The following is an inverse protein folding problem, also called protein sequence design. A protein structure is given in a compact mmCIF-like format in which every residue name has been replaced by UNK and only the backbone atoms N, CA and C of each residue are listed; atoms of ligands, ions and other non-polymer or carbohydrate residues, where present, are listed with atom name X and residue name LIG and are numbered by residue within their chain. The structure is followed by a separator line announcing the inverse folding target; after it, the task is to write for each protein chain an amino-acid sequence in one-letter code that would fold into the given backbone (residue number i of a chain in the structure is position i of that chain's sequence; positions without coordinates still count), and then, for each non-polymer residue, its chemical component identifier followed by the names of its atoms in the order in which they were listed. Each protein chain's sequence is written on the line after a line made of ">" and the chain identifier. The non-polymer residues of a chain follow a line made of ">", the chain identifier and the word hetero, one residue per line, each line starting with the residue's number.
data_IF_978158560404
#
_entry.id   IF_978158560404
#
_cell.length_a   1.000
_cell.length_b   1.000
_cell.length_c   1.000
_cell.angle_alpha   90.00
_cell.angle_beta   90.00
_cell.angle_gamma   90.00
#
_symmetry.space_group_name_H-M   'P 1'
#
loop_
_entity.id
_entity.type
_entity.pdbx_description
1 polymer ?
#
# COMPACT_ATOMS: atom_id res chain seq x y z
N UNK A 1 26.36 24.31 -25.43
CA UNK A 1 26.79 23.14 -25.23
C UNK A 1 27.35 23.10 -23.64
N UNK A 2 28.25 23.72 -23.32
CA UNK A 2 28.71 23.66 -22.05
C UNK A 2 28.00 24.09 -20.61
N UNK A 3 27.18 25.21 -20.82
CA UNK A 3 25.95 25.11 -20.07
C UNK A 3 25.22 24.00 -19.62
N UNK A 4 24.81 22.71 -20.49
CA UNK A 4 23.86 22.07 -20.48
C UNK A 4 25.05 20.76 -20.14
N UNK A 5 26.00 20.75 -20.24
CA UNK A 5 27.03 19.32 -19.77
C UNK A 5 27.50 19.91 -18.20
N UNK A 6 27.80 21.27 -17.97
CA UNK A 6 27.88 21.49 -16.49
C UNK A 6 26.25 21.25 -15.58
N UNK A 7 25.31 21.34 -16.18
CA UNK A 7 24.20 21.14 -15.27
C UNK A 7 24.37 19.07 -15.44
N UNK A 8 24.28 18.73 -16.16
CA UNK A 8 24.58 17.42 -16.61
C UNK A 8 25.59 16.57 -14.81
N UNK A 9 26.64 17.30 -14.99
CA UNK A 9 27.64 16.99 -13.83
C UNK A 9 27.26 17.67 -12.31
N UNK A 10 26.31 18.16 -11.95
CA UNK A 10 25.39 18.65 -10.64
C UNK A 10 25.33 16.89 -10.10
N UNK A 11 26.09 16.56 -8.79
CA UNK A 11 25.96 15.20 -8.34
C UNK A 11 24.06 14.81 -7.69
N UNK A 12 23.88 13.99 -8.16
CA UNK A 12 22.66 13.50 -7.81
C UNK A 12 22.71 13.13 -6.53
N UNK A 13 22.32 14.30 -5.87
CA UNK A 13 22.18 14.33 -4.00
C UNK A 13 20.74 13.33 -3.90
N UNK A 14 20.87 12.28 -3.03
CA UNK A 14 19.72 11.56 -2.58
C UNK A 14 18.39 12.49 -2.10
N UNK A 15 17.41 12.33 -2.73
CA UNK A 15 15.88 12.43 -2.55
C UNK A 15 15.84 11.96 -0.82
N UNK A 16 16.41 12.35 0.07
CA UNK A 16 16.03 12.41 1.53
C UNK A 16 15.77 14.09 2.56
N UNK A 17 15.95 14.93 1.39
CA UNK A 17 15.32 16.23 1.37
C UNK A 17 14.14 17.05 1.09
N UNK A 18 13.69 17.17 2.28
CA UNK A 18 12.14 17.71 2.42
C UNK A 18 11.46 18.12 1.14
N UNK A 19 10.29 18.27 1.13
CA UNK A 19 9.63 18.54 0.03
C UNK A 19 9.44 19.90 -0.51
N UNK A 20 10.10 19.99 -1.45
CA UNK A 20 10.66 21.63 -1.96
C UNK A 20 9.44 22.70 -1.53
N UNK A 21 7.57 21.98 -1.40
CA UNK A 21 6.28 22.92 -1.08
C UNK A 21 6.80 23.59 0.36
N UNK A 22 7.51 22.95 0.72
CA UNK A 22 7.71 23.22 2.35
C UNK A 22 8.91 23.88 3.10
N UNK A 23 10.08 24.28 1.68
CA UNK A 23 11.22 24.24 2.00
C UNK A 23 10.95 26.17 2.34
N UNK A 24 9.93 27.17 1.71
CA UNK A 24 9.91 28.36 1.98
C UNK A 24 9.14 28.59 3.17
N UNK A 25 8.42 27.66 3.91
CA UNK A 25 7.47 27.81 4.88
C UNK A 25 8.18 27.67 6.16
N UNK A 26 9.63 26.56 6.09
CA UNK A 26 10.58 25.89 6.99
C UNK A 26 11.57 27.56 7.09
N UNK A 27 11.94 28.09 5.86
CA UNK A 27 12.90 28.93 6.44
C UNK A 27 12.01 30.37 6.65
N UNK A 28 10.83 30.64 6.53
CA UNK A 28 9.83 31.66 6.80
C UNK A 28 9.90 31.37 8.38
N UNK A 29 9.57 30.13 8.54
CA UNK A 29 9.30 29.70 10.46
C UNK A 29 10.85 29.79 11.07
N UNK A 30 11.81 29.43 10.73
CA UNK A 30 13.04 29.65 11.42
C UNK A 30 13.27 31.61 11.25
N UNK A 31 13.52 31.66 10.50
CA UNK A 31 13.70 33.48 10.91
C UNK A 31 12.77 34.43 11.92
N UNK A 32 10.94 33.76 11.76
CA UNK A 32 10.51 34.03 12.97
C UNK A 32 10.91 33.25 14.41
N UNK A 33 11.61 32.17 14.46
CA UNK A 33 12.26 31.16 15.54
C UNK A 33 13.31 32.29 15.84
N UNK A 34 14.59 32.58 15.34
CA UNK A 34 15.22 33.54 15.22
C UNK A 34 15.03 34.68 16.23
N UNK A 35 14.20 35.33 15.46
CA UNK A 35 13.32 36.72 16.03
C UNK A 35 13.12 36.50 17.34
N UNK A 36 12.22 35.75 17.41
CA UNK A 36 11.81 35.27 19.07
C UNK A 36 12.64 34.97 20.34
N UNK A 37 13.90 34.46 19.66
CA UNK A 37 14.91 33.70 20.23
C UNK A 37 15.71 34.98 20.65
N UNK A 38 15.40 36.18 19.89
CA UNK A 38 16.66 37.39 20.03
C UNK A 38 15.46 38.66 21.33
N UNK A 39 14.17 38.15 21.13
CA UNK A 39 13.32 39.13 21.82
C UNK A 39 13.31 38.35 23.72
N UNK A 40 13.29 37.21 23.47
CA UNK A 40 13.02 36.63 24.39
C UNK A 40 14.44 36.48 25.24
N UNK A 41 15.40 36.70 24.73
CA UNK A 41 17.35 37.00 25.23
C UNK A 41 17.16 38.79 25.52
N UNK A 42 16.46 39.80 24.97
CA UNK A 42 16.53 40.55 24.92
C UNK A 42 15.30 41.05 26.32
N UNK A 43 14.36 40.87 26.78
CA UNK A 43 13.95 40.90 27.86
C UNK A 43 14.18 40.02 29.25
N UNK A 44 15.09 38.98 28.76
CA UNK A 44 15.79 38.42 29.80
C UNK A 44 17.25 39.10 30.42
N UNK A 45 17.78 40.32 29.13
CA UNK A 45 18.59 41.03 29.83
C UNK A 45 17.82 42.34 30.32
N UNK A 46 16.49 42.83 29.80
CA UNK A 46 16.13 43.74 30.81
C UNK A 46 15.67 43.42 31.98
N UNK A 47 15.06 42.29 32.13
CA UNK A 47 15.06 41.67 33.31
C UNK A 47 15.93 41.61 34.51
N UNK A 48 17.08 40.91 33.87
CA UNK A 48 18.43 41.16 34.49
C UNK A 48 18.74 42.02 35.38
N UNK A 49 18.98 43.13 34.26
CA UNK A 49 19.44 44.72 34.54
C UNK A 49 18.76 45.55 35.70
N UNK A 50 17.45 44.94 35.51
CA UNK A 50 16.57 45.63 36.65
C UNK A 50 16.29 44.74 38.19
N UNK A 51 16.72 43.12 38.09
CA UNK A 51 16.90 42.43 38.95
C UNK A 51 19.01 43.20 39.85
N UNK A 52 20.08 43.33 39.30
CA UNK A 52 20.91 43.58 39.09
C UNK A 52 20.97 44.98 40.06
N UNK A 53 20.26 46.14 39.58
CA UNK A 53 19.99 47.41 39.88
C UNK A 53 18.88 47.35 41.60
N UNK A 54 18.58 46.26 41.86
CA UNK A 54 17.55 46.31 43.08
C UNK A 54 18.96 45.51 44.13
N UNK A 55 19.35 44.39 43.35
CA UNK A 55 20.22 43.48 44.47
C UNK A 55 21.51 44.29 45.02
N UNK A 56 21.94 45.61 43.82
CA UNK A 56 22.65 47.30 44.55
C UNK A 56 22.65 47.49 45.47
N UNK A 57 21.00 47.88 45.70
CA UNK A 57 20.45 48.73 46.72
C UNK A 57 20.51 47.80 48.51
N UNK A 58 20.58 46.93 48.49
CA UNK A 58 20.88 46.13 49.44
C UNK A 58 22.13 46.36 50.56
N UNK A 59 21.76 46.65 51.74
CA UNK A 59 23.11 46.23 52.43
C UNK A 59 24.00 45.19 52.52
N UNK A 60 24.10 44.07 52.21
CA UNK A 60 24.30 43.15 52.30
C UNK A 60 25.11 42.34 51.21
N UNK A 61 25.23 43.43 49.95
CA UNK A 61 25.99 43.29 48.91
C UNK A 61 27.53 42.76 49.26
N UNK A 62 28.14 41.85 48.31
CA UNK A 62 29.41 41.43 48.51
C UNK A 62 29.96 41.79 47.37
N UNK A 63 31.36 42.04 47.13
CA UNK A 63 32.22 42.55 45.63
C UNK A 63 32.22 41.37 44.84
N UNK A 64 31.82 40.17 45.53
CA UNK A 64 32.10 38.99 44.61
C UNK A 64 30.05 39.05 43.68
N UNK A 65 29.53 39.38 44.41
CA UNK A 65 28.31 39.18 43.39
C UNK A 65 27.94 40.45 42.77
N UNK A 66 28.70 41.73 42.85
CA UNK A 66 28.58 42.99 42.35
C UNK A 66 29.53 42.12 40.58
N UNK A 67 30.85 41.48 40.72
CA UNK A 67 31.52 41.20 39.45
C UNK A 67 31.13 40.29 38.83
N UNK A 68 30.44 39.47 39.87
CA UNK A 68 29.27 38.00 38.71
C UNK A 68 28.52 38.73 38.17
N UNK A 69 27.31 39.64 38.42
CA UNK A 69 26.51 39.95 38.09
C UNK A 69 26.95 40.78 36.60
N UNK A 70 28.05 41.87 36.80
CA UNK A 70 28.90 42.32 36.08
C UNK A 70 29.18 41.29 34.63
N UNK A 71 29.67 41.13 35.44
CA UNK A 71 30.15 39.75 34.40
C UNK A 71 29.17 39.12 33.46
N UNK A 72 27.78 39.06 34.04
CA UNK A 72 26.49 38.01 33.46
C UNK A 72 25.76 39.09 32.69
N UNK A 73 25.95 40.35 33.47
CA UNK A 73 24.81 41.53 32.59
C UNK A 73 25.88 41.67 30.99
N UNK A 74 27.45 41.45 31.01
CA UNK A 74 27.88 41.81 29.48
C UNK A 74 27.80 40.44 28.76
N UNK A 75 27.93 39.09 29.25
CA UNK A 75 27.45 37.89 28.65
C UNK A 75 26.14 38.08 28.15
N UNK A 76 25.59 38.79 28.54
CA UNK A 76 24.07 38.70 28.18
C UNK A 76 23.84 40.09 27.28
N UNK A 77 24.81 41.05 27.36
CA UNK A 77 24.43 42.24 26.03
C UNK A 77 25.03 41.14 24.99
N UNK A 78 26.51 41.10 25.21
CA UNK A 78 26.71 40.03 23.64
C UNK A 78 26.25 38.91 23.05
N UNK A 79 25.46 38.46 23.87
CA UNK A 79 24.49 37.40 23.43
C UNK A 79 22.94 38.02 22.32
N UNK A 80 22.73 39.19 23.58
CA UNK A 80 21.61 40.08 23.10
C UNK A 80 21.95 40.34 21.49
N UNK A 81 23.31 41.28 21.47
CA UNK A 81 23.53 41.48 20.31
C UNK A 81 24.10 40.27 19.16
N UNK A 82 24.69 39.23 19.07
CA UNK A 82 24.96 38.47 18.54
C UNK A 82 23.39 37.73 17.86
N UNK A 83 22.28 37.27 18.74
CA UNK A 83 21.18 36.89 18.24
C UNK A 83 20.18 37.95 17.33
N UNK A 84 20.73 39.01 18.07
CA UNK A 84 20.20 40.19 17.03
C UNK A 84 20.71 40.30 15.56
N UNK A 85 21.77 40.43 15.32
CA UNK A 85 22.81 40.33 14.06
C UNK A 85 22.22 38.90 12.90
N UNK A 86 22.29 37.76 14.34
CA UNK A 86 22.04 36.53 13.33
C UNK A 86 20.49 36.57 12.56
N UNK A 87 19.11 37.15 13.68
CA UNK A 87 18.17 37.16 13.31
C UNK A 87 18.04 38.65 12.05
N UNK A 88 18.32 39.55 11.99
CA UNK A 88 18.52 40.60 10.90
C UNK A 88 19.01 39.53 9.53
N UNK A 89 20.25 39.20 9.78
CA UNK A 89 21.01 38.49 8.65
C UNK A 89 20.14 37.62 7.98
N UNK A 90 19.09 36.50 8.77
CA UNK A 90 18.42 35.68 8.38
C UNK A 90 16.87 36.00 7.45
N UNK A 91 16.56 37.68 8.04
CA UNK A 91 15.15 38.15 7.75
C UNK A 91 15.70 38.81 6.19
N UNK A 92 16.96 39.38 6.53
CA UNK A 92 17.49 40.20 5.20
C UNK A 92 17.73 39.54 3.97
N UNK A 93 18.39 38.18 4.25
CA UNK A 93 18.37 37.14 3.04
C UNK A 93 17.46 35.89 2.89
N UNK A 94 16.27 36.12 3.93
CA UNK A 94 15.21 35.64 3.33
C UNK A 94 14.86 34.94 2.13
N UNK A 95 14.13 36.28 0.91
CA UNK A 95 14.54 35.79 -0.09
C UNK A 95 15.27 34.96 -0.68
N UNK A 96 16.53 34.50 -0.54
CA UNK A 96 17.89 34.25 -0.91
C UNK A 96 17.02 32.52 -0.62
N UNK A 97 17.07 32.44 0.58
CA UNK A 97 16.45 31.03 0.99
C UNK A 97 15.06 30.37 0.83
N UNK A 98 14.14 31.39 0.28
CA UNK A 98 12.73 31.07 -0.10
C UNK A 98 12.69 30.66 -1.33
N UNK A 99 13.41 31.43 -2.54
CA UNK A 99 13.72 31.30 -3.68
C UNK A 99 13.48 29.89 -4.09
N UNK A 100 12.74 29.34 -4.94
CA UNK A 100 12.79 28.14 -5.07
C UNK A 100 13.87 28.18 -6.65
N UNK A 101 14.97 28.06 -6.78
CA UNK A 101 15.77 28.43 -7.53
C UNK A 101 16.60 27.68 -7.84
N UNK A 102 16.24 26.36 -8.14
CA UNK A 102 17.69 25.31 -8.91
C UNK A 102 18.72 26.29 -9.55
N UNK A 103 19.56 27.52 -9.39
CA UNK A 103 20.40 28.39 -10.03
C UNK A 103 21.69 27.40 -9.88
N UNK A 104 22.13 27.02 -11.14
CA UNK A 104 23.49 26.28 -10.95
C UNK A 104 24.18 27.69 -10.96
N UNK A 105 24.92 27.41 -9.61
CA UNK A 105 26.23 28.34 -8.67
C UNK A 105 27.13 28.92 -10.22
N UNK A 106 26.16 30.36 -10.30
CA UNK A 106 27.09 31.34 -11.30
C UNK A 106 26.33 31.69 -12.98
N UNK A 107 24.83 31.45 -12.71
CA UNK A 107 24.17 31.63 -13.72
C UNK A 107 22.84 32.71 -13.24
N UNK A 108 22.76 33.62 -13.36
CA UNK A 108 21.64 34.95 -13.37
C UNK A 108 20.56 34.33 -13.91
N UNK A 109 20.31 33.10 -14.43
CA UNK A 109 19.20 32.96 -15.48
C UNK A 109 18.15 32.13 -14.06
N UNK A 110 16.96 32.63 -13.74
CA UNK A 110 15.78 31.89 -13.10
C UNK A 110 15.50 31.12 -14.49
N UNK A 111 15.62 29.38 -13.78
CA UNK A 111 14.72 28.30 -14.88
C UNK A 111 13.52 28.40 -14.50
N UNK A 112 12.19 28.59 -15.36
CA UNK A 112 10.85 28.44 -15.20
C UNK A 112 10.78 27.38 -14.25
N UNK A 113 9.85 27.06 -13.03
CA UNK A 113 9.19 25.70 -12.65
C UNK A 113 8.75 24.52 -13.62
N UNK A 114 7.78 25.00 -14.54
CA UNK A 114 7.85 24.26 -15.60
C UNK A 114 8.88 23.24 -15.93
N UNK A 115 9.81 24.18 -16.42
CA UNK A 115 10.93 23.29 -17.04
C UNK A 115 11.81 22.55 -16.49
N UNK A 116 11.82 22.88 -15.17
CA UNK A 116 12.99 22.16 -14.02
C UNK A 116 12.32 20.67 -14.08
N UNK A 117 10.87 21.41 -13.64
CA UNK A 117 9.78 19.67 -13.42
C UNK A 117 10.16 18.63 -15.05
N UNK A 118 9.95 19.40 -15.96
CA UNK A 118 10.14 18.16 -17.16
C UNK A 118 11.79 17.73 -17.29
N UNK A 119 12.65 18.68 -17.01
CA UNK A 119 13.89 18.24 -17.03
C UNK A 119 14.29 17.02 -15.67
N UNK A 120 13.68 17.30 -14.59
CA UNK A 120 13.62 15.80 -13.25
C UNK A 120 12.93 15.24 -13.77
N UNK A 121 11.62 15.07 -14.63
CA UNK A 121 11.18 13.62 -15.38
C UNK A 121 12.01 13.33 -16.30
N UNK A 122 12.46 13.78 -17.21
CA UNK A 122 13.51 13.49 -18.41
C UNK A 122 14.83 12.49 -17.64
N UNK A 123 15.18 12.98 -16.71
CA UNK A 123 16.63 12.61 -15.90
C UNK A 123 15.87 11.40 -15.23
N UNK A 124 14.63 11.47 -14.56
CA UNK A 124 14.13 10.33 -13.83
C UNK A 124 14.02 8.45 -14.64
N UNK A 125 13.39 9.06 -16.19
CA UNK A 125 13.33 8.14 -17.35
C UNK A 125 14.50 7.95 -17.39
N UNK A 126 14.99 8.84 -18.10
CA UNK A 126 16.62 7.99 -18.85
C UNK A 126 17.87 7.54 -17.46
N UNK A 127 17.42 7.71 -16.48
CA UNK A 127 17.48 7.07 -15.27
C UNK A 127 17.61 5.67 -15.13
N UNK A 128 15.93 5.34 -15.53
CA UNK A 128 15.51 3.90 -15.47
C UNK A 128 15.52 3.35 -16.66
N UNK A 129 15.75 4.07 -17.35
CA UNK A 129 16.39 3.53 -18.76
C UNK A 129 18.02 2.88 -18.93
N UNK A 130 18.71 3.56 -18.52
CA UNK A 130 19.87 3.01 -18.40
C UNK A 130 19.87 1.98 -17.62
N UNK A 131 19.49 1.79 -16.11
CA UNK A 131 18.88 1.13 -15.14
C UNK A 131 18.26 -0.08 -15.80
N UNK A 132 17.84 -0.64 -16.93
CA UNK A 132 16.83 -1.54 -17.27
C UNK A 132 17.75 -2.01 -18.73
N UNK A 133 18.43 -0.89 -19.35
CA UNK A 133 19.36 -1.78 -20.05
C UNK A 133 20.87 -2.65 -19.31
N UNK A 134 21.01 -1.83 -18.24
CA UNK A 134 22.37 -2.29 -17.15
C UNK A 134 21.24 -3.70 -17.17
N UNK A 135 20.41 -4.53 -16.56
CA UNK A 135 19.77 -4.79 -16.28
C UNK A 135 20.16 -6.52 -17.17
N UNK A 136 20.87 -7.62 -16.19
CA UNK A 136 21.22 -8.25 -17.39
C UNK A 136 20.19 -9.28 -17.73
N UNK A 137 19.74 -9.90 -19.66
CA UNK A 137 18.21 -10.69 -19.65
C UNK A 137 18.40 -11.13 -19.15
N UNK A 138 17.40 -12.09 -18.46
CA UNK A 138 17.04 -13.27 -18.34
C UNK A 138 17.81 -14.27 -19.07
N UNK A 139 18.24 -15.01 -18.76
CA UNK A 139 18.65 -16.57 -19.43
C UNK A 139 17.36 -16.88 -19.95
N UNK A 140 17.54 -17.07 -21.42
CA UNK A 140 16.22 -17.53 -21.96
C UNK A 140 16.97 -18.48 -23.31
N UNK A 141 16.00 -19.75 -23.26
CA UNK A 141 16.80 -20.12 -24.74
C UNK A 141 16.75 -19.73 -25.64
N UNK A 142 18.16 -20.05 -26.29
CA UNK A 142 18.04 -19.19 -27.84
C UNK A 142 17.31 -19.76 -28.76
N UNK A 143 16.86 -18.64 -29.67
CA UNK A 143 15.90 -18.77 -30.82
C UNK A 143 15.62 -20.07 -31.39
N UNK A 144 17.02 -20.53 -31.62
CA UNK A 144 17.04 -21.43 -32.54
C UNK A 144 16.59 -23.20 -31.67
N UNK A 145 16.61 -23.34 -30.54
CA UNK A 145 16.06 -23.95 -29.81
C UNK A 145 14.97 -24.12 -29.05
N UNK A 146 14.62 -22.78 -28.82
CA UNK A 146 13.03 -22.56 -28.88
C UNK A 146 12.05 -22.98 -29.93
N UNK A 147 12.72 -23.20 -30.94
CA UNK A 147 12.21 -23.15 -32.27
C UNK A 147 12.02 -24.69 -32.73
N UNK A 148 13.35 -25.71 -32.16
CA UNK A 148 13.26 -27.26 -32.10
C UNK A 148 12.06 -27.15 -31.09
N UNK A 149 12.30 -26.99 -30.00
CA UNK A 149 11.63 -27.44 -28.86
C UNK A 149 9.84 -27.34 -29.19
N UNK A 150 9.72 -25.89 -30.03
CA UNK A 150 8.27 -25.80 -30.08
C UNK A 150 7.83 -27.02 -31.76
N UNK A 151 8.83 -27.43 -32.82
CA UNK A 151 8.80 -28.41 -33.26
C UNK A 151 8.44 -29.73 -32.39
N UNK A 152 9.35 -30.23 -31.58
CA UNK A 152 9.22 -31.64 -31.21
C UNK A 152 7.63 -31.40 -30.16
N UNK A 153 7.74 -30.32 -29.34
CA UNK A 153 6.24 -30.32 -28.74
C UNK A 153 4.92 -30.52 -29.78
N UNK A 154 4.83 -29.70 -30.94
CA UNK A 154 3.67 -30.02 -31.72
C UNK A 154 3.87 -31.28 -32.69
N UNK A 155 4.74 -32.20 -32.36
CA UNK A 155 4.64 -33.11 -33.38
C UNK A 155 4.19 -34.41 -32.51
N UNK A 156 4.99 -34.28 -30.92
CA UNK A 156 4.58 -35.06 -29.71
C UNK A 156 2.83 -35.02 -29.64
N UNK A 157 2.54 -33.77 -29.40
CA UNK A 157 1.27 -33.67 -29.48
C UNK A 157 0.29 -34.55 -30.34
N UNK A 158 0.70 -34.32 -31.26
CA UNK A 158 -0.22 -35.06 -32.96
C UNK A 158 -0.01 -35.88 -32.73
N UNK A 159 1.37 -36.66 -32.94
CA UNK A 159 1.28 -38.45 -31.98
C UNK A 159 0.25 -38.91 -30.84
N UNK A 160 0.30 -37.99 -29.64
CA UNK A 160 -0.33 -38.84 -28.89
C UNK A 160 -1.84 -38.38 -28.94
N UNK A 161 -2.50 -37.49 -29.91
CA UNK A 161 -3.65 -37.37 -30.65
C UNK A 161 -3.87 -38.49 -31.14
N UNK A 162 -3.37 -39.08 -32.24
CA UNK A 162 -3.12 -39.79 -32.87
C UNK A 162 -3.44 -41.43 -32.25
N UNK A 163 -2.31 -41.63 -31.06
CA UNK A 163 -2.61 -42.82 -30.19
C UNK A 163 -3.44 -43.03 -29.19
N UNK A 164 -4.22 -41.80 -28.89
CA UNK A 164 -5.45 -41.34 -28.35
C UNK A 164 -6.63 -42.21 -29.43
N UNK A 165 -6.75 -42.03 -30.48
CA UNK A 165 -7.72 -41.97 -31.56
C UNK A 165 -7.65 -43.55 -31.78
N UNK A 166 -6.01 -44.23 -31.51
CA UNK A 166 -6.34 -45.92 -32.06
C UNK A 166 -6.68 -46.42 -30.40
N UNK A 167 -6.29 -45.79 -29.57
CA UNK A 167 -6.79 -46.80 -28.36
C UNK A 167 -8.19 -46.91 -27.80
N UNK A 168 -8.79 -45.72 -28.56
CA UNK A 168 -10.67 -45.44 -28.32
C UNK A 168 -10.76 -46.27 -29.49
N UNK A 169 -10.69 -46.39 -30.58
CA UNK A 169 -10.76 -47.29 -31.80
C UNK A 169 -10.75 -48.68 -31.35
N UNK A 170 -9.84 -49.18 -30.76
CA UNK A 170 -9.40 -50.50 -30.57
C UNK A 170 -10.65 -50.65 -29.11
N UNK A 171 -10.79 -50.09 -28.06
CA UNK A 171 -12.02 -49.96 -27.16
C UNK A 171 -13.24 -50.28 -27.67
N UNK A 172 -13.86 -49.26 -28.78
CA UNK A 172 -14.98 -49.25 -29.35
C UNK A 172 -15.25 -50.57 -29.88
N UNK A 173 -13.74 -51.23 -30.46
CA UNK A 173 -13.57 -52.63 -31.22
C UNK A 173 -13.76 -53.69 -30.10
N UNK A 174 -13.23 -53.68 -28.67
CA UNK A 174 -13.44 -54.93 -28.21
C UNK A 174 -14.90 -54.41 -27.52
N UNK A 175 -15.68 -53.31 -27.13
CA UNK A 175 -17.54 -53.08 -26.27
C UNK A 175 -18.03 -53.95 -27.62
N UNK A 176 -17.85 -53.75 -29.30
CA UNK A 176 -18.85 -54.66 -30.20
C UNK A 176 -18.39 -56.54 -30.00
N UNK A 177 -17.35 -56.52 -29.62
CA UNK A 177 -16.72 -57.99 -29.78
C UNK A 177 -17.60 -58.32 -28.34
N UNK A 178 -17.52 -57.36 -27.47
CA UNK A 178 -18.19 -58.01 -26.11
C UNK A 178 -20.20 -58.20 -25.80
N UNK A 179 -20.48 -56.96 -27.00
CA UNK A 179 -21.67 -57.21 -27.56
C UNK A 179 -22.34 -58.49 -27.95
N UNK A 180 -21.28 -58.79 -28.90
CA UNK A 180 -21.76 -59.84 -30.25
C UNK A 180 -21.68 -61.45 -29.12
N UNK A 181 -20.45 -61.38 -28.64
CA UNK A 181 -20.41 -62.55 -27.50
C UNK A 181 -21.55 -62.98 -26.42
N UNK A 182 -21.74 -62.16 -25.90
CA UNK A 182 -23.21 -61.99 -24.98
C UNK A 182 -24.37 -62.18 -25.97
N UNK A 183 -24.39 -61.75 -27.12
CA UNK A 183 -25.82 -62.06 -28.07
C UNK A 183 -25.60 -63.64 -28.48
N UNK A 184 -24.76 -64.16 -29.38
CA UNK A 184 -24.16 -65.37 -29.05
C UNK A 184 -24.44 -66.54 -27.96
N UNK A 185 -24.19 -65.80 -26.90
CA UNK A 185 -23.93 -66.80 -26.15
C UNK A 185 -26.02 -67.09 -25.47
N UNK A 186 -26.78 -66.11 -25.45
CA UNK A 186 -27.82 -65.75 -25.27
C UNK A 186 -28.35 -66.94 -26.48
N UNK A 187 -27.88 -66.82 -27.54
CA UNK A 187 -28.76 -68.09 -28.68
C UNK A 187 -28.60 -68.79 -28.70
N UNK A 188 -27.03 -69.20 -28.01
CA UNK A 188 -26.75 -70.81 -28.25
C UNK A 188 -27.86 -71.50 -26.61
N UNK A 189 -27.98 -70.69 -25.66
CA UNK A 189 -28.74 -70.52 -24.36
C UNK A 189 -30.41 -70.63 -24.52
N UNK A 190 -30.57 -69.96 -25.95
CA UNK A 190 -32.00 -70.30 -26.27
C UNK A 190 -32.71 -71.46 -27.23
N UNK A 191 -31.37 -71.83 -27.97
CA UNK A 191 -31.21 -72.82 -28.76
C UNK A 191 -31.44 -74.39 -27.91
N UNK A 192 -30.48 -74.25 -26.65
CA UNK A 192 -30.88 -75.10 -25.55
C UNK A 192 -31.81 -75.66 -24.80
N UNK A 193 -32.66 -74.70 -24.38
CA UNK A 193 -34.13 -74.53 -23.72
C UNK A 193 -35.34 -74.93 -25.08
N UNK A 194 -34.92 -74.61 -26.45
CA UNK A 194 -35.74 -75.35 -27.55
C UNK A 194 -35.42 -76.47 -27.61
N UNK A 195 -33.82 -77.38 -27.37
CA UNK A 195 -33.73 -78.52 -28.17
C UNK A 195 -34.45 -78.80 -26.49
N UNK A 196 -34.17 -78.74 -25.11
CA UNK A 196 -34.88 -79.75 -24.17
C UNK A 196 -36.43 -79.63 -24.30
N UNK A 197 -37.08 -78.61 -24.65
CA UNK A 197 -38.45 -78.43 -24.81
C UNK A 197 -38.93 -79.30 -25.89
N UNK A 198 -38.16 -79.60 -26.95
CA UNK A 198 -38.48 -80.26 -28.13
C UNK A 198 -38.18 -81.76 -27.63
N UNK A 199 -37.31 -82.31 -26.69
CA UNK A 199 -36.92 -83.48 -26.49
C UNK A 199 -37.88 -84.16 -24.98
N UNK A 200 -38.56 -83.30 -24.55
CA UNK A 200 -39.50 -83.36 -23.69
C UNK A 200 -40.89 -83.36 -23.98
N UNK A 201 -41.58 -83.17 -25.49
CA UNK A 201 -42.26 -83.44 -26.40
C UNK A 201 -41.91 -84.38 -26.71
N UNK A 202 -40.93 -84.88 -27.44
CA UNK A 202 -40.78 -86.30 -27.75
C UNK A 202 -40.73 -87.33 -26.58
N UNK A 203 -40.58 -87.19 -25.69
CA UNK A 203 -40.58 -87.97 -24.17
C UNK A 203 -41.92 -88.08 -23.99
N UNK A 204 -42.92 -87.36 -23.75
CA UNK A 204 -44.17 -87.08 -23.28
C UNK A 204 -45.13 -88.23 -25.14
N UNK A 205 -44.54 -87.72 -25.99
CA UNK A 205 -45.31 -88.90 -27.05
C UNK A 205 -44.86 -89.98 -27.54
N UNK A 206 -43.42 -90.30 -26.96
CA UNK A 206 -42.84 -91.73 -27.01
C UNK A 206 -43.78 -92.21 -25.71
N UNK A 207 -44.22 -91.14 -24.54
CA UNK A 207 -44.28 -92.11 -23.34
C UNK A 207 -46.44 -92.31 -23.34
N UNK A 208 -47.15 -91.46 -24.35
CA UNK A 208 -48.16 -91.44 -25.24
C UNK A 208 -48.48 -93.03 -25.89
N UNK A 209 -47.11 -93.26 -27.22
CA UNK A 209 -47.13 -94.01 -27.61
C UNK A 209 -46.86 -95.56 -26.79
N UNK A 210 -46.10 -95.80 -25.99
CA UNK A 210 -45.81 -96.68 -25.13
C UNK A 210 -47.05 -96.76 -23.86
N UNK A 211 -47.81 -95.76 -23.62
CA UNK A 211 -49.14 -96.20 -22.90
C UNK A 211 -50.23 -96.73 -24.04
N UNK A 212 -50.09 -96.07 -25.45
CA UNK A 212 -51.05 -96.87 -26.21
C UNK A 212 -50.19 -98.40 -26.92
N UNK A 213 -49.44 -98.38 -26.33
CA UNK A 213 -48.41 -99.77 -26.49
C UNK A 213 -48.35 -101.11 -25.72
N UNK A 214 -49.69 -100.67 -24.51
CA UNK A 214 -49.33 -101.21 -23.02
C UNK A 214 -49.68 -102.25 -23.32
N UNK A 215 -50.24 -102.73 -24.87
CA UNK A 215 -50.68 -104.50 -24.74
C UNK A 215 -49.51 -105.18 -25.82
N UNK A 216 -48.83 -106.05 -25.11
CA UNK A 216 -48.23 -107.08 -25.91
C UNK A 216 -46.42 -106.53 -26.09
N UNK A 217 -45.57 -106.86 -24.89
CA UNK A 217 -44.90 -107.62 -24.70
C UNK A 217 -43.50 -107.83 -25.32
N UNK A 218 -42.48 -107.18 -25.13
CA UNK A 218 -41.23 -107.71 -24.73
C UNK A 218 -39.80 -108.60 -25.67
N UNK A 219 -39.51 -107.92 -26.02
CA UNK A 219 -37.98 -107.86 -25.17
C UNK A 219 -36.98 -108.79 -25.83
N UNK A 220 -35.45 -109.03 -25.73
CA UNK A 220 -34.80 -109.10 -27.37
C UNK A 220 -33.45 -110.21 -26.04
N UNK A 221 -32.17 -109.69 -26.48
CA UNK A 221 -31.35 -109.92 -28.19
C UNK A 221 -30.08 -110.68 -27.68
N UNK A 222 -29.33 -110.91 -28.90
CA UNK A 222 -28.07 -111.62 -28.92
C UNK A 222 -26.46 -110.61 -29.77
N UNK A 223 -26.28 -110.02 -29.38
CA UNK A 223 -24.91 -110.70 -28.20
C UNK A 223 -24.01 -111.16 -29.94
N UNK A 224 -22.29 -111.28 -29.99
CA UNK A 224 -21.39 -110.72 -29.66
C UNK A 224 -20.48 -110.54 -30.68
N UNK A 225 -19.32 -109.42 -30.16
CA UNK A 225 -17.85 -109.60 -29.63
C UNK A 225 -16.79 -109.89 -30.21
N UNK A 226 -15.60 -109.58 -30.19
CA UNK A 226 -15.32 -109.00 -29.39
C UNK A 226 -13.29 -108.41 -29.71
N UNK A 227 -12.86 -107.53 -29.07
CA UNK A 227 -11.59 -106.79 -29.75
C UNK A 227 -9.80 -107.25 -28.99
N UNK A 228 -9.20 -106.52 -29.15
CA UNK A 228 -7.77 -106.84 -28.19
C UNK A 228 -6.91 -105.41 -28.26
N UNK A 229 -6.86 -104.94 -27.16
CA UNK A 229 -5.69 -104.88 -26.35
C UNK A 229 -4.47 -103.76 -26.70
N UNK A 230 -3.71 -103.49 -25.63
CA UNK A 230 -3.77 -103.05 -24.33
C UNK A 230 -2.31 -102.30 -23.95
N UNK A 231 -2.03 -101.48 -22.98
CA UNK A 231 -0.73 -101.97 -22.33
C UNK A 231 0.19 -100.66 -22.64
N UNK A 232 0.96 -99.65 -21.90
CA UNK A 232 1.06 -99.04 -20.41
C UNK A 232 2.12 -98.16 -20.12
N UNK A 233 1.98 -97.48 -18.73
CA UNK A 233 3.24 -96.60 -18.33
C UNK A 233 4.43 -97.04 -18.37
N UNK A 234 5.58 -95.83 -18.29
CA UNK A 234 6.42 -95.70 -17.30
C UNK A 234 7.14 -94.21 -17.51
N UNK A 235 7.56 -93.59 -16.48
CA UNK A 235 8.13 -92.21 -16.20
C UNK A 235 9.30 -92.38 -16.95
N UNK A 236 9.86 -91.01 -17.62
CA UNK A 236 11.50 -90.71 -17.34
C UNK A 236 11.51 -89.49 -17.66
N UNK A 237 11.75 -88.00 -16.83
CA UNK A 237 12.80 -86.94 -17.34
C UNK A 237 13.82 -86.68 -16.66
N UNK A 238 15.27 -86.13 -17.08
CA UNK A 238 15.30 -85.20 -17.69
C UNK A 238 16.04 -84.99 -18.52
N UNK A 239 16.09 -84.06 -19.99
CA UNK A 239 17.13 -83.19 -20.42
C UNK A 239 17.01 -82.10 -20.83
N UNK A 240 17.90 -80.79 -20.33
CA UNK A 240 17.93 -79.76 -21.74
C UNK A 240 17.69 -79.57 -22.90
N UNK A 241 17.23 -78.84 -24.21
CA UNK A 241 17.42 -78.33 -25.25
C UNK A 241 16.50 -77.51 -25.96
N UNK A 242 16.04 -76.64 -26.36
CA UNK A 242 15.61 -75.62 -27.12
C UNK A 242 14.27 -75.52 -26.50
N UNK A 243 14.50 -74.00 -26.17
CA UNK A 243 13.47 -73.09 -26.18
C UNK A 243 12.94 -72.46 -27.85
N UNK A 244 12.20 -73.49 -28.23
CA UNK A 244 11.43 -73.11 -29.74
C UNK A 244 10.57 -71.60 -29.55
N UNK A 245 11.45 -70.20 -29.82
CA UNK A 245 10.52 -68.75 -30.11
C UNK A 245 9.13 -68.94 -30.85
N UNK A 246 7.45 -69.34 -29.77
CA UNK A 246 6.74 -68.71 -29.89
C UNK A 246 7.00 -67.39 -30.79
N UNK A 247 6.80 -67.23 -31.84
CA UNK A 247 6.51 -65.85 -32.47
C UNK A 247 4.87 -65.39 -32.29
N UNK A 248 5.02 -64.75 -31.20
CA UNK A 248 3.36 -63.84 -31.14
C UNK A 248 3.83 -63.08 -32.25
N UNK A 249 3.04 -62.17 -33.32
CA UNK A 249 2.57 -61.76 -34.09
C UNK A 249 2.02 -60.53 -33.38
N UNK A 250 2.37 -59.97 -32.77
CA UNK A 250 1.85 -58.80 -32.30
C UNK A 250 2.24 -57.83 -32.87
N UNK A 251 1.59 -56.87 -33.81
CA UNK A 251 1.67 -55.88 -34.65
C UNK A 251 1.95 -54.77 -33.56
N UNK A 252 2.98 -54.45 -32.40
CA UNK A 252 2.93 -53.45 -31.97
C UNK A 252 4.55 -53.05 -32.07
N UNK A 253 4.67 -51.91 -32.61
CA UNK A 253 6.28 -52.10 -33.34
C UNK A 253 7.37 -52.01 -32.25
N UNK A 254 8.37 -52.69 -33.21
CA UNK A 254 9.72 -52.93 -32.79
C UNK A 254 10.43 -51.78 -32.29
N UNK A 255 10.42 -51.29 -31.06
CA UNK A 255 11.48 -50.38 -30.44
C UNK A 255 13.54 -50.87 -30.86
N UNK A 256 13.80 -50.32 -31.91
CA UNK A 256 14.79 -50.41 -32.54
C UNK A 256 15.88 -49.82 -31.33
N UNK A 257 16.20 -50.24 -30.03
CA UNK A 257 17.09 -49.78 -29.01
C UNK A 257 18.39 -50.02 -30.14
N UNK A 258 18.92 -48.67 -31.05
CA UNK A 258 20.33 -48.71 -30.99
C UNK A 258 21.17 -48.82 -29.94
N UNK A 259 22.44 -49.79 -29.68
CA UNK A 259 22.98 -49.50 -28.58
C UNK A 259 24.25 -48.93 -29.21
N UNK A 260 24.04 -47.13 -29.17
CA UNK A 260 25.25 -46.31 -30.33
C UNK A 260 24.91 -45.04 -29.81
N UNK A 261 24.49 -44.50 -28.48
CA UNK A 261 24.32 -42.98 -28.01
C UNK A 261 24.33 -42.83 -26.43
N UNK A 262 24.76 -43.54 -25.86
CA UNK A 262 24.28 -43.46 -24.26
C UNK A 262 25.22 -42.45 -23.93
N UNK A 263 26.36 -41.90 -24.20
CA UNK A 263 27.33 -41.33 -23.53
C UNK A 263 27.23 -39.44 -23.89
N UNK A 264 26.32 -39.33 -24.80
CA UNK A 264 26.14 -38.47 -25.09
C UNK A 264 25.17 -38.05 -25.29
N UNK A 265 23.97 -38.10 -24.94
CA UNK A 265 22.71 -37.38 -24.77
C UNK A 265 22.56 -37.57 -23.14
N UNK A 266 23.18 -38.56 -22.34
CA UNK A 266 22.97 -38.08 -21.10
C UNK A 266 23.68 -36.65 -20.31
N UNK A 267 24.81 -36.36 -21.19
CA UNK A 267 25.36 -35.04 -20.79
C UNK A 267 24.41 -33.82 -21.19
N UNK A 268 23.56 -33.71 -21.79
CA UNK A 268 22.53 -32.59 -22.76
C UNK A 268 21.45 -32.96 -21.98
N UNK A 269 20.62 -33.90 -21.38
CA UNK A 269 20.34 -34.28 -20.67
C UNK A 269 20.05 -33.56 -19.24
N UNK A 270 21.19 -33.76 -18.58
CA UNK A 270 21.80 -33.09 -17.16
C UNK A 270 22.24 -31.68 -17.21
N UNK A 271 22.75 -31.72 -18.24
CA UNK A 271 22.18 -30.10 -19.30
C UNK A 271 21.14 -29.62 -19.02
N UNK A 272 20.50 -29.83 -19.35
CA UNK A 272 18.54 -29.44 -19.43
C UNK A 272 17.94 -29.41 -18.09
N UNK A 273 18.18 -30.23 -17.45
CA UNK A 273 17.79 -30.31 -15.85
C UNK A 273 18.68 -29.28 -14.94
N UNK A 274 19.96 -29.22 -15.32
CA UNK A 274 19.86 -28.41 -14.40
C UNK A 274 19.99 -26.69 -14.75
N UNK A 275 19.55 -26.41 -15.88
CA UNK A 275 18.97 -25.27 -16.39
C UNK A 275 17.56 -25.13 -15.85
N UNK A 276 16.78 -26.29 -15.94
CA UNK A 276 15.93 -25.99 -15.44
C UNK A 276 15.41 -25.60 -13.84
N UNK A 277 16.14 -26.84 -13.14
CA UNK A 277 16.08 -26.34 -11.39
C UNK A 277 16.73 -25.19 -11.21
N UNK A 278 17.99 -24.75 -12.04
CA UNK A 278 19.09 -22.98 -11.54
C UNK A 278 17.71 -22.12 -12.43
N UNK A 279 16.59 -22.13 -13.36
CA UNK A 279 15.48 -21.37 -13.59
C UNK A 279 14.52 -21.36 -12.88
N UNK A 280 14.24 -22.34 -12.22
CA UNK A 280 12.96 -22.38 -10.74
C UNK A 280 13.30 -22.08 -9.26
N UNK A 281 14.99 -22.57 -9.38
CA UNK A 281 15.34 -21.29 -7.66
C UNK A 281 15.87 -20.23 -8.47
N UNK A 282 16.17 -19.72 -9.32
CA UNK A 282 16.27 -18.21 -9.42
C UNK A 282 14.93 -17.57 -9.19
N UNK A 283 13.73 -17.81 -9.72
CA UNK A 283 12.70 -17.69 -9.77
C UNK A 283 11.58 -18.03 -8.11
N UNK A 284 12.34 -18.97 -7.73
CA UNK A 284 11.97 -18.95 -5.69
C UNK A 284 12.75 -17.68 -5.74
N UNK A 285 13.70 -17.68 -5.26
CA UNK A 285 14.93 -16.64 -5.17
C UNK A 285 14.33 -15.05 -5.57
N UNK A 286 13.90 -14.93 -6.21
CA UNK A 286 12.94 -13.93 -7.02
C UNK A 286 11.82 -13.36 -6.26
N UNK A 287 10.69 -14.46 -6.07
CA UNK A 287 9.32 -14.24 -5.52
C UNK A 287 9.64 -13.95 -4.00
N UNK A 288 10.42 -14.62 -3.34
CA UNK A 288 11.20 -14.79 -2.17
C UNK A 288 11.40 -12.79 -1.55
N UNK A 289 12.18 -12.60 -2.62
CA UNK A 289 12.54 -11.30 -2.48
C UNK A 289 11.65 -10.30 -2.38
N UNK A 290 10.49 -10.37 -3.12
CA UNK A 290 9.64 -9.98 -3.53
C UNK A 290 8.24 -9.62 -2.66
N UNK A 291 8.09 -10.51 -2.27
CA UNK A 291 7.39 -10.95 -1.06
C UNK A 291 8.23 -10.58 0.49
N UNK A 292 8.95 -10.52 0.71
CA UNK A 292 10.33 -9.73 1.92
C UNK A 292 9.93 -7.95 1.61
N UNK A 293 10.37 -7.80 0.45
CA UNK A 293 10.24 -6.38 0.32
C UNK A 293 8.40 -5.80 0.58
N UNK A 294 7.19 -6.45 0.40
CA UNK A 294 5.98 -6.45 0.15
C UNK A 294 5.64 -6.28 1.81
N UNK A 295 6.15 -7.67 2.22
CA UNK A 295 5.96 -7.35 3.72
C UNK A 295 6.23 -6.31 4.82
N UNK A 296 7.64 -6.06 4.21
CA UNK A 296 9.03 -4.91 5.07
C UNK A 296 7.70 -3.36 4.91
N UNK A 297 7.38 -3.38 3.76
CA UNK A 297 6.60 -2.32 2.95
C UNK A 297 5.17 -2.05 3.97
N UNK A 298 4.23 -3.38 4.21
CA UNK A 298 3.45 -3.12 4.73
C UNK A 298 3.43 -2.82 6.46
N UNK A 299 4.37 -3.53 7.11
CA UNK A 299 4.83 -2.78 8.21
C UNK A 299 5.36 -1.80 8.41
N UNK A 300 5.94 -0.79 7.46
CA UNK A 300 6.48 0.50 7.28
C UNK A 300 5.55 1.40 7.44
N UNK A 301 4.05 0.91 6.50
CA UNK A 301 2.89 1.87 6.29
C UNK A 301 2.39 1.05 7.20
N UNK A 302 2.16 0.42 7.84
CA UNK A 302 1.49 0.02 9.33
C UNK A 302 1.63 1.15 10.35
N UNK A 303 3.36 0.85 10.26
CA UNK A 303 3.85 2.26 11.38
C UNK A 303 3.71 3.29 11.07
N UNK A 304 3.63 4.21 9.97
CA UNK A 304 3.35 5.33 9.64
C UNK A 304 1.90 5.82 10.07
N UNK A 305 1.25 4.91 9.56
CA UNK A 305 -0.51 5.25 10.06
C UNK A 305 -0.95 5.04 11.77
N UNK A 306 0.54 4.63 12.22
CA UNK A 306 -0.49 4.71 13.70
C UNK A 306 0.73 6.03 14.20
N UNK A 307 1.58 6.54 13.68
CA UNK A 307 2.39 7.37 14.01
C UNK A 307 1.52 8.94 13.82
N UNK A 308 1.01 8.62 12.90
CA UNK A 308 0.01 9.89 12.21
C UNK A 308 -1.48 9.91 12.97
N UNK A 309 -1.96 9.16 13.19
CA UNK A 309 -3.16 9.13 13.99
C UNK A 309 -2.82 9.31 15.74
N UNK A 310 -1.91 8.86 15.97
CA UNK A 310 -1.14 9.20 17.83
C UNK A 310 -1.37 11.22 17.30
N UNK A 311 0.03 11.52 16.05
CA UNK A 311 0.08 12.94 16.04
C UNK A 311 -1.14 13.67 16.19
N UNK A 312 -2.33 13.41 15.05
CA UNK A 312 -3.45 13.74 14.95
C UNK A 312 -4.28 13.76 16.58
N UNK A 313 -4.43 13.08 17.12
CA UNK A 313 -4.73 13.06 18.35
C UNK A 313 -4.39 13.91 19.41
N UNK A 314 -3.21 14.03 19.28
CA UNK A 314 -2.51 15.09 20.16
C UNK A 314 -2.95 16.76 19.35
N UNK A 315 -2.70 16.53 18.32
CA UNK A 315 -3.23 17.62 17.45
C UNK A 315 -4.53 18.41 17.33
N UNK A 316 -5.67 17.68 17.37
CA UNK A 316 -7.46 17.12 17.86
C UNK A 316 -7.42 17.84 19.46
N UNK A 317 -6.79 17.10 20.55
CA UNK A 317 -6.80 17.67 21.78
C UNK A 317 -6.30 18.81 21.99
N UNK A 318 -5.17 19.46 21.19
CA UNK A 318 -4.31 20.98 21.48
C UNK A 318 -5.55 21.95 20.87
N UNK A 319 -6.52 21.30 19.50
CA UNK A 319 -7.58 22.19 18.68
C UNK A 319 -8.93 22.18 20.14
N UNK A 320 -9.29 21.39 20.77
CA UNK A 320 -10.36 21.18 21.42
C UNK A 320 -9.90 22.47 22.42
N UNK A 321 -8.87 22.18 23.34
CA UNK A 321 -8.12 23.74 24.47
C UNK A 321 -8.17 24.90 23.84
N UNK A 322 -7.82 25.02 22.98
CA UNK A 322 -7.29 26.31 22.36
C UNK A 322 -9.31 26.97 21.87
N UNK A 323 -10.25 26.13 21.55
CA UNK A 323 -11.39 26.57 21.01
C UNK A 323 -12.14 26.73 22.40
N UNK A 324 -11.92 25.93 23.34
CA UNK A 324 -12.77 26.13 25.80
C UNK A 324 -11.55 27.79 25.38
N UNK A 325 -10.48 27.94 25.31
CA UNK A 325 -9.88 29.40 25.76
C UNK A 325 -10.16 30.53 24.08
N UNK A 326 -10.41 30.13 23.63
CA UNK A 326 -11.05 31.15 22.78
C UNK A 326 -12.73 31.34 23.30
N UNK A 327 -13.59 30.17 23.33
CA UNK A 327 -14.88 30.39 24.32
C UNK A 327 -14.94 31.71 25.50
N UNK A 328 -13.85 30.75 26.31
CA UNK A 328 -13.27 31.98 27.96
C UNK A 328 -12.78 33.09 27.51
N UNK A 329 -12.29 33.49 26.66
CA UNK A 329 -11.84 34.98 26.00
C UNK A 329 -13.00 35.69 25.87
N UNK A 330 -13.77 35.02 24.60
CA UNK A 330 -15.08 35.50 24.09
C UNK A 330 -16.38 36.07 25.55
N UNK A 331 -16.25 35.47 25.89
CA UNK A 331 -17.14 35.52 27.42
C UNK A 331 -16.54 37.00 28.53
N UNK A 332 -15.44 36.92 28.37
CA UNK A 332 -14.65 37.92 29.08
C UNK A 332 -14.57 39.48 28.66
N UNK A 333 -14.72 39.00 27.02
CA UNK A 333 -14.35 40.34 26.12
C UNK A 333 -15.89 40.90 26.39
N UNK A 334 -17.14 39.98 26.02
CA UNK A 334 -18.41 40.34 26.23
C UNK A 334 -18.99 41.05 27.87
N UNK A 335 -18.52 40.23 28.58
CA UNK A 335 -18.88 41.17 30.03
C UNK A 335 -17.90 42.39 30.16
N UNK A 336 -16.87 42.03 29.61
CA UNK A 336 -16.21 43.77 30.04
C UNK A 336 -16.90 44.83 28.96
N UNK A 337 -17.68 44.67 27.89
CA UNK A 337 -17.89 45.44 27.08
C UNK A 337 -19.24 46.41 27.75
N UNK A 338 -19.93 44.80 28.69
CA UNK A 338 -21.23 45.46 29.20
C UNK A 338 -21.37 46.44 30.72
N UNK A 339 -19.85 45.81 31.36
CA UNK A 339 -18.97 46.62 31.84
C UNK A 339 -18.79 48.09 31.62
N UNK A 340 -18.07 48.02 30.93
CA UNK A 340 -18.12 49.30 29.66
C UNK A 340 -19.37 50.29 29.12
N UNK A 341 -20.10 49.33 29.13
CA UNK A 341 -20.99 50.01 28.49
C UNK A 341 -22.39 50.76 29.73
N UNK A 342 -22.09 49.67 30.90
CA UNK A 342 -23.02 50.86 31.70
C UNK A 342 -22.44 52.09 32.58
N UNK A 343 -21.14 51.43 32.60
CA UNK A 343 -19.97 52.92 33.58
C UNK A 343 -20.22 54.14 32.45
N UNK A 344 -19.99 53.93 31.02
CA UNK A 344 -20.32 54.77 30.13
C UNK A 344 -21.59 55.64 30.41
N UNK A 345 -22.65 54.73 30.22
CA UNK A 345 -24.54 55.23 30.11
C UNK A 345 -24.19 55.83 31.54
N UNK A 346 -23.62 55.65 32.82
CA UNK A 346 -23.74 56.26 34.12
C UNK A 346 -23.13 57.24 34.22
N UNK A 347 -21.49 57.72 33.16
CA UNK A 347 -20.84 58.96 33.34
C UNK A 347 -21.70 59.99 32.61
N UNK A 348 -22.45 59.53 31.70
CA UNK A 348 -23.59 60.72 30.76
C UNK A 348 -25.18 60.99 31.52
N UNK A 349 -25.45 60.17 32.20
CA UNK A 349 -26.38 60.35 33.40
C UNK A 349 -26.42 61.41 34.29
N UNK A 350 -24.46 61.19 34.84
CA UNK A 350 -24.12 62.13 35.19
C UNK A 350 -23.94 63.29 34.74
N UNK A 351 -23.57 63.48 33.94
CA UNK A 351 -23.43 64.65 33.44
C UNK A 351 -24.79 65.40 32.56
N UNK A 352 -25.76 64.61 32.50
CA UNK A 352 -27.08 65.24 31.96
C UNK A 352 -27.52 66.05 33.39
N UNK A 353 -27.31 65.23 34.24
CA UNK A 353 -28.12 65.93 35.38
C UNK A 353 -27.35 66.78 36.41
N UNK A 354 -26.03 67.52 35.92
CA UNK A 354 -25.19 68.17 36.35
C UNK A 354 -25.31 69.00 34.80
N UNK A 355 -25.70 69.02 33.85
CA UNK A 355 -26.53 69.94 33.00
C UNK A 355 -27.51 70.57 33.36
N UNK A 356 -28.37 69.91 33.56
CA UNK A 356 -29.89 70.10 34.00
C UNK A 356 -29.99 71.53 35.14
N UNK A 357 -28.69 70.85 36.07
CA UNK A 357 -28.88 71.48 37.47
C UNK A 357 -28.12 72.99 37.43
N UNK A 358 -27.11 73.31 36.06
CA UNK A 358 -26.80 74.30 35.43
C UNK A 358 -27.79 75.55 35.18
N UNK A 359 -28.08 74.59 34.20
CA UNK A 359 -29.18 74.92 33.05
C UNK A 359 -30.36 76.09 34.36
N UNK A 360 -31.06 74.94 35.69
CA UNK A 360 -31.82 75.44 36.59
C UNK A 360 -31.07 76.81 37.54
N UNK A 361 -29.57 76.78 37.64
CA UNK A 361 -29.49 77.58 38.47
C UNK A 361 -28.69 78.89 37.61
N UNK A 362 -28.33 78.97 36.60
CA UNK A 362 -28.65 79.81 35.53
C UNK A 362 -29.70 80.80 35.25
N UNK A 363 -31.14 79.80 35.06
CA UNK A 363 -32.11 80.73 35.04
C UNK A 363 -33.12 81.31 36.66
N UNK A 364 -32.27 80.96 37.77
CA UNK A 364 -32.51 81.63 39.16
C UNK A 364 -31.78 82.51 39.21
N UNK A 365 -29.95 82.34 38.76
CA UNK A 365 -29.24 83.76 38.52
C UNK A 365 -29.58 84.42 37.44
N UNK A 366 -30.51 84.13 36.53
CA UNK A 366 -30.89 85.46 35.53
C UNK A 366 -32.02 86.12 36.13
N UNK A 367 -33.12 84.88 37.17
CA UNK A 367 -33.81 85.50 37.77
C UNK A 367 -33.36 86.95 38.66
N UNK A 368 -32.67 86.68 39.52
CA UNK A 368 -32.13 87.37 40.52
C UNK A 368 -31.41 88.62 40.08
N UNK A 369 -30.88 88.47 38.56
CA UNK A 369 -30.54 89.32 38.04
C UNK A 369 -31.26 90.50 37.74
N UNK A 370 -32.36 90.26 36.81
CA UNK A 370 -33.71 90.79 36.51
C UNK A 370 -34.43 91.96 37.97
N UNK A 371 -34.32 91.07 38.99
CA UNK A 371 -34.64 91.17 39.94
C UNK A 371 -33.85 92.68 41.01
N UNK A 372 -32.30 92.34 41.01
CA UNK A 372 -31.74 93.52 40.94
C UNK A 372 -31.65 94.65 40.06
N UNK A 373 -32.17 94.26 39.05
CA UNK A 373 -31.54 95.71 37.62
C UNK A 373 -33.26 96.34 38.02
N UNK A 374 -34.48 95.61 38.28
CA UNK A 374 -35.72 96.45 38.43
C UNK A 374 -35.47 96.74 40.09
N UNK A 375 -35.17 96.63 40.93
CA UNK A 375 -34.79 97.27 41.99
C UNK A 375 -33.94 98.74 42.27
N UNK A 376 -32.72 98.17 40.87
CA UNK A 376 -31.98 99.14 40.66
C UNK A 376 -32.69 100.50 39.93
N UNK A 377 -33.55 100.24 39.22
CA UNK A 377 -34.14 101.24 38.26
C UNK A 377 -35.51 102.02 39.02
N UNK A 378 -35.94 101.04 39.91
CA UNK A 378 -36.88 101.55 41.12
C UNK A 378 -36.35 102.37 42.04
N UNK A 379 -35.13 102.24 42.26
CA UNK A 379 -34.18 103.01 43.45
C UNK A 379 -33.98 104.57 42.70
N UNK A 380 -33.21 104.09 41.31
CA UNK A 380 -33.47 105.51 40.44
C UNK A 380 -34.67 106.42 40.56
N UNK A 381 -35.82 105.87 40.06
CA UNK A 381 -36.52 106.94 40.07
C UNK A 381 -37.41 107.46 41.54
N UNK A 382 -36.73 106.69 42.34
CA UNK A 382 -37.13 107.18 43.74
C UNK A 382 -35.84 108.15 43.86
N UNK A 383 -34.59 108.17 43.69
CA UNK A 383 -33.89 109.19 44.03
C UNK A 383 -34.25 110.91 42.89
N UNK A 384 -34.46 110.80 42.07
CA UNK A 384 -35.37 111.45 41.18
C UNK A 384 -36.42 112.38 41.81
N UNK A 385 -37.65 112.05 42.89
CA UNK A 385 -38.47 112.54 43.49
C UNK A 385 -37.76 113.12 44.84
N UNK A 386 -36.48 112.82 45.17
CA UNK A 386 -35.97 113.66 46.52
C UNK A 386 -34.95 114.56 46.15
N UNK A 387 -34.91 115.16 44.93
CA UNK A 387 -34.07 116.41 44.45
C UNK A 387 -34.76 117.70 44.40
N UNK A 388 -36.13 117.59 44.58
CA UNK A 388 -37.49 118.48 44.70
C UNK A 388 -38.00 119.17 45.96
N UNK A 389 -37.21 119.07 47.08
CA UNK A 389 -37.51 119.36 48.02
C UNK A 389 -36.97 120.56 48.69
#
# INVERSE_FOLDING_TARGET
>A
MQSYINLLALPSVRQDAMPQSSTSAVFTQLAACLHSLHDAIKEMSKHYNQKASLEQELPTITQKLCTTTECLLGSLGSLTSSTGKIATFFSNNLDFFTSSGYSPRGSTLALNPLQAESMLANKKKAAAYISAVKKARPQSVPYSDALSNRRVLTSSTESREGLSQQVQQSQDKIARLEQEKEHWLLEAQLGKVRLEKENQRIADLEAQLAAAQGGSLNSPPAAASTPVQSQEEAEMEPSAGEREATLCTSLVGMLCTTPSVEHVSGRYEESRETLIKTHYMARVGELTTQLQISDSKAVHFHSECRALAKRLAIAEKSRETLTEEIKLATQKITRLQDELATTKRSYEDQLSMMSDHLCSMNETLSKQREEIDTLKLGSKGNAKKNKGR
#
